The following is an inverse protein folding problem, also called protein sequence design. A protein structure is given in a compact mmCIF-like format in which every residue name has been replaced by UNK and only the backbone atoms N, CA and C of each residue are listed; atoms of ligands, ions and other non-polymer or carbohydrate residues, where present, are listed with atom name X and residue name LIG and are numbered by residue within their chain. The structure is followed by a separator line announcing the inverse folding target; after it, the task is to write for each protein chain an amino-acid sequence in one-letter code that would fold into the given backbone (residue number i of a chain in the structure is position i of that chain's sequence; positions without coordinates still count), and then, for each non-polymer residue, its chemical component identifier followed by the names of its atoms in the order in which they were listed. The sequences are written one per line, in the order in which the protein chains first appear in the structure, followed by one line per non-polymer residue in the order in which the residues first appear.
data_IF_483908796009
#
_entry.id   IF_483908796009
#
_cell.length_a   1.000
_cell.length_b   1.000
_cell.length_c   1.000
_cell.angle_alpha   90.00
_cell.angle_beta   90.00
_cell.angle_gamma   90.00
#
_symmetry.space_group_name_H-M   'P 1'
#
loop_
_entity.id
_entity.type
_entity.pdbx_description
1 polymer ?
#
# COMPACT_ATOMS: atom_id res chain seq x y z
N UNK A 1 -3.19 -6.83 2.56
CA UNK A 1 -2.19 -7.95 2.57
C UNK A 1 -3.41 -8.72 3.37
N UNK A 2 -2.35 -10.21 3.34
CA UNK A 2 -2.05 -11.44 4.41
C UNK A 2 -1.73 -10.92 5.49
N UNK A 3 -1.36 -11.18 6.97
CA UNK A 3 -0.82 -11.04 7.67
C UNK A 3 0.88 -11.86 7.28
N UNK A 4 2.02 -10.87 7.78
CA UNK A 4 3.41 -11.09 7.39
C UNK A 4 3.75 -11.26 6.33
N UNK A 5 2.48 -10.50 4.89
CA UNK A 5 3.30 -10.48 3.80
C UNK A 5 3.84 -8.87 3.79
N UNK A 6 3.49 -8.00 4.02
CA UNK A 6 3.94 -6.82 4.01
C UNK A 6 5.56 -6.77 4.84
N UNK A 7 5.67 -7.84 5.72
CA UNK A 7 6.91 -7.90 6.61
C UNK A 7 7.77 -8.98 5.26
N UNK A 8 7.28 -9.65 4.73
CA UNK A 8 8.01 -10.33 4.04
C UNK A 8 8.60 -9.62 2.32
N UNK A 9 7.84 -8.89 1.88
CA UNK A 9 7.89 -7.99 1.27
C UNK A 9 8.99 -7.03 1.27
N UNK A 10 8.83 -6.49 2.40
CA UNK A 10 10.07 -5.48 3.13
C UNK A 10 11.26 -6.34 2.81
N UNK A 11 11.11 -7.62 3.78
CA UNK A 11 12.82 -8.19 3.76
C UNK A 11 13.50 -8.50 1.98
N UNK A 12 12.29 -8.37 1.37
CA UNK A 12 12.87 -8.78 -0.19
C UNK A 12 13.81 -7.50 -0.87
N UNK A 13 13.58 -6.06 0.12
CA UNK A 13 14.13 -4.54 -0.27
C UNK A 13 13.87 -4.40 -1.99
N UNK A 14 12.70 -4.28 -2.34
CA UNK A 14 12.36 -3.85 -3.53
C UNK A 14 12.75 -2.36 -3.86
N UNK A 15 13.11 -1.51 -4.86
CA UNK A 15 13.28 -0.38 -4.74
C UNK A 15 12.03 0.07 -4.92
N UNK A 16 10.98 -0.74 -5.20
CA UNK A 16 9.93 0.25 -5.54
C UNK A 16 8.06 -0.70 -5.30
N UNK A 17 7.36 -0.23 -4.31
CA UNK A 17 6.11 -1.21 -4.16
C UNK A 17 4.98 -0.41 -5.04
N UNK A 18 4.21 -0.83 -5.82
CA UNK A 18 3.29 -0.31 -5.98
C UNK A 18 2.06 -1.21 -5.43
N UNK A 19 0.91 -1.00 -4.69
CA UNK A 19 0.12 -1.21 -3.91
C UNK A 19 -0.94 -0.18 -3.82
N UNK A 20 -2.15 -1.72 -5.16
CA UNK A 20 -3.36 -1.74 -5.01
C UNK A 20 -4.32 -2.00 -3.88
N UNK A 21 -5.14 -1.43 -3.69
CA UNK A 21 -6.00 -2.07 -3.01
C UNK A 21 -7.62 -0.97 -2.89
N UNK A 22 -8.81 -2.24 -2.06
CA UNK A 22 -9.82 -1.55 -2.39
C UNK A 22 -10.35 -1.00 -0.85
N UNK A 23 -9.70 -1.25 0.18
CA UNK A 23 -9.45 -1.66 1.54
C UNK A 23 -8.63 -0.42 1.58
N UNK A 24 -9.07 1.09 2.61
CA UNK A 24 -8.09 1.76 3.23
C UNK A 24 -7.62 2.01 4.34
N UNK A 25 -8.24 0.67 5.18
CA UNK A 25 -8.00 0.72 6.77
C UNK A 25 -6.79 -0.41 6.70
N UNK A 26 -6.77 -1.41 6.09
CA UNK A 26 -5.99 -2.71 5.59
C UNK A 26 -4.29 -1.90 5.00
N UNK A 27 -4.74 -1.12 3.63
CA UNK A 27 -3.78 -0.75 3.26
C UNK A 27 -2.75 0.15 4.34
N UNK A 28 -3.57 1.67 4.81
CA UNK A 28 -2.90 2.09 5.80
C UNK A 28 -1.98 1.49 7.18
N UNK A 29 -2.47 -0.12 7.54
CA UNK A 29 -1.51 -0.92 8.26
C UNK A 29 -1.02 -1.22 7.82
N UNK A 30 -0.67 -1.83 6.50
CA UNK A 30 0.25 -2.35 5.56
C UNK A 30 1.45 -1.36 5.79
N UNK A 31 1.11 -0.22 4.75
CA UNK A 31 1.61 1.06 4.72
C UNK A 31 2.65 1.54 5.76
N UNK A 32 1.85 1.71 7.02
CA UNK A 32 2.79 1.71 8.50
C UNK A 32 3.57 0.78 8.96
N UNK A 33 3.03 -0.36 8.55
CA UNK A 33 4.80 -1.72 8.89
C UNK A 33 5.80 -1.21 7.55
N UNK A 34 5.48 -1.32 6.02
CA UNK A 34 6.02 -0.89 5.24
C UNK A 34 7.40 0.40 5.67
N UNK A 35 6.32 1.44 6.28
CA UNK A 35 7.19 2.75 6.38
C UNK A 35 8.09 2.37 7.72
N UNK A 36 8.01 1.78 8.47
CA UNK A 36 8.99 0.99 9.52
C UNK A 36 9.86 0.40 9.75
N UNK A 37 9.83 -0.08 8.43
CA UNK A 37 11.03 -0.56 7.48
C UNK A 37 11.97 -0.16 7.05
N UNK A 38 11.96 0.71 6.31
CA UNK A 38 12.72 1.71 5.39
C UNK A 38 11.90 1.93 4.14
N UNK A 39 10.70 2.05 4.05
CA UNK A 39 10.18 2.44 3.01
C UNK A 39 9.58 3.86 2.85
N UNK A 40 9.54 4.83 2.52
CA UNK A 40 8.66 6.10 1.99
C UNK A 40 7.57 5.94 0.72
N UNK A 41 6.26 6.66 1.75
CA UNK A 41 5.36 6.31 0.89
C UNK A 41 5.33 7.60 -0.24
N UNK A 42 5.52 7.79 -1.66
CA UNK A 42 5.36 8.57 -2.32
C UNK A 42 4.06 9.24 -2.95
N UNK A 43 3.24 8.51 -3.42
CA UNK A 43 2.00 9.09 -3.49
C UNK A 43 0.88 8.40 -3.42
N UNK A 44 -0.23 8.42 -3.08
CA UNK A 44 -1.56 7.76 -3.03
C UNK A 44 -2.99 8.64 -3.72
N UNK A 45 -3.01 7.35 -4.55
CA UNK A 45 -4.72 7.95 -5.29
C UNK A 45 -5.79 7.30 -5.78
N UNK A 46 -6.67 7.77 -4.70
CA UNK A 46 -8.02 6.84 -5.00
C UNK A 46 -8.87 6.66 -6.57
N UNK A 47 -8.93 6.13 -6.41
CA UNK A 47 -9.73 5.87 -7.92
C UNK A 47 -11.28 5.66 -7.64
N UNK A 48 -12.44 6.13 -7.88
CA UNK A 48 -13.52 5.71 -8.51
C UNK A 48 -13.94 4.91 -9.71
N UNK A 49 -13.59 3.59 -9.55
CA UNK A 49 -13.69 2.55 -10.01
C UNK A 49 -15.00 1.56 -10.26
N UNK A 50 -16.10 2.28 -9.22
CA UNK A 50 -17.18 1.90 -9.51
C UNK A 50 -18.20 2.71 -8.92
N UNK A 51 -18.36 3.96 -10.20
CA UNK A 51 -19.37 5.25 -9.88
C UNK A 51 -20.77 4.49 -8.99
N UNK A 52 -21.13 5.22 -8.14
CA UNK A 52 -22.34 5.62 -7.25
C UNK A 52 -22.58 4.11 -6.38
N UNK A 53 -21.57 3.54 -6.08
CA UNK A 53 -20.90 2.71 -4.87
C UNK A 53 -20.21 3.45 -3.69
N UNK A 54 -20.09 2.69 -2.74
CA UNK A 54 -18.93 3.29 -1.48
C UNK A 54 -17.48 2.60 -1.71
N UNK A 55 -17.33 1.64 -2.94
CA UNK A 55 -16.22 1.39 -3.30
C UNK A 55 -15.00 2.46 -3.68
N UNK A 56 -14.22 2.14 -3.39
CA UNK A 56 -12.96 2.97 -3.43
C UNK A 56 -11.55 1.89 -4.06
N UNK A 57 -10.91 2.26 -5.01
CA UNK A 57 -9.51 1.58 -5.23
C UNK A 57 -8.50 2.92 -4.78
N UNK A 58 -7.59 2.36 -4.09
CA UNK A 58 -6.36 2.98 -4.07
C UNK A 58 -4.95 2.73 -4.70
N UNK A 59 -4.18 3.72 -4.99
CA UNK A 59 -2.98 2.96 -5.62
C UNK A 59 -2.01 3.61 -4.99
N UNK A 60 -0.91 3.32 -3.98
CA UNK A 60 -0.01 3.44 -3.30
C UNK A 60 1.15 3.48 -4.10
N UNK A 61 2.40 4.04 -4.14
CA UNK A 61 3.31 3.66 -4.24
C UNK A 61 4.25 3.79 -3.11
N UNK A 62 5.49 3.29 -2.60
CA UNK A 62 6.42 3.39 -1.72
C UNK A 62 7.75 2.68 -2.64
N UNK A 63 8.80 3.39 -2.04
CA UNK A 63 10.01 3.20 -1.99
C UNK A 63 10.98 3.32 -1.05
N UNK A 64 11.76 2.55 -1.36
CA UNK A 64 13.23 2.22 -0.20
C UNK A 64 13.83 3.77 -0.27
N UNK A 65 13.96 3.69 1.18
CA UNK A 65 14.72 5.22 1.28
C UNK A 65 16.21 4.51 1.70
#
# INVERSE_FOLDING_TARGET
MGPGTAEGLARLRPKRIVYVSCDPATQARDIRCLTGMGFALRSLQPLDMFPQTSHVEIVGLLEAS
#
